data_IF_399770900652
#
_entry.id   IF_399770900652
#
_cell.length_a   1.000
_cell.length_b   1.000
_cell.length_c   1.000
_cell.angle_alpha   90.00
_cell.angle_beta   90.00
_cell.angle_gamma   90.00
#
_symmetry.space_group_name_H-M   'P 1'
#
loop_
_entity.id
_entity.type
_entity.pdbx_description
1 polymer ?
#
# COMPACT_ATOMS: atom_id res chain seq x y z
N UNK A 1 7.50 -32.41 -48.72
CA UNK A 1 6.60 -32.15 -47.69
C UNK A 1 6.59 -32.24 -46.06
N UNK A 2 7.66 -33.31 -46.14
CA UNK A 2 7.53 -33.55 -44.63
C UNK A 2 8.51 -32.46 -44.11
N UNK A 3 9.53 -31.30 -44.88
CA UNK A 3 9.98 -30.78 -43.73
C UNK A 3 9.49 -29.23 -43.12
N UNK A 4 8.28 -28.95 -43.63
CA UNK A 4 7.43 -28.07 -43.81
C UNK A 4 6.65 -27.88 -42.57
N UNK A 5 6.21 -29.15 -42.36
CA UNK A 5 5.42 -29.74 -41.07
C UNK A 5 6.32 -30.35 -39.86
N UNK A 6 7.68 -30.12 -40.04
CA UNK A 6 8.71 -30.05 -38.80
C UNK A 6 8.85 -28.49 -38.46
N UNK A 7 9.26 -27.65 -39.66
CA UNK A 7 9.35 -26.54 -39.31
C UNK A 7 8.30 -25.42 -38.70
N UNK A 8 6.73 -25.73 -39.07
CA UNK A 8 6.00 -25.30 -38.14
C UNK A 8 5.57 -25.66 -36.98
N UNK A 9 6.06 -26.87 -36.81
CA UNK A 9 5.93 -27.49 -35.68
C UNK A 9 6.87 -27.07 -34.51
N UNK A 10 8.19 -27.12 -34.96
CA UNK A 10 8.96 -25.77 -34.29
C UNK A 10 8.48 -24.12 -34.39
N UNK A 11 8.54 -23.77 -35.19
CA UNK A 11 7.97 -22.59 -34.96
C UNK A 11 6.85 -22.31 -33.93
N UNK A 12 5.57 -23.56 -33.98
CA UNK A 12 4.78 -23.14 -32.36
C UNK A 12 5.47 -23.65 -31.06
N UNK A 13 6.36 -24.30 -31.32
CA UNK A 13 7.03 -24.53 -29.61
C UNK A 13 7.44 -22.97 -29.29
N UNK A 14 8.02 -22.61 -30.72
CA UNK A 14 9.10 -21.48 -29.90
C UNK A 14 8.04 -20.11 -29.76
N UNK A 15 6.79 -20.21 -30.32
CA UNK A 15 5.83 -19.04 -29.83
C UNK A 15 5.57 -18.85 -28.43
N UNK A 16 5.55 -20.53 -28.03
CA UNK A 16 4.75 -20.74 -26.72
C UNK A 16 6.17 -19.83 -25.75
N UNK A 17 7.08 -20.52 -26.41
CA UNK A 17 8.28 -20.04 -25.38
C UNK A 17 8.08 -19.01 -25.19
N UNK A 18 8.37 -17.97 -26.24
CA UNK A 18 8.47 -16.41 -26.13
C UNK A 18 7.12 -15.82 -25.45
N UNK A 19 5.87 -16.18 -25.07
CA UNK A 19 4.91 -15.77 -24.34
C UNK A 19 5.40 -15.71 -23.16
N UNK A 20 5.72 -16.28 -22.44
CA UNK A 20 6.34 -16.05 -20.93
C UNK A 20 7.03 -14.77 -20.68
N UNK A 21 7.30 -13.90 -21.28
CA UNK A 21 8.04 -12.86 -21.57
C UNK A 21 7.88 -11.77 -20.20
N UNK A 22 7.97 -11.71 -19.05
CA UNK A 22 7.03 -11.26 -17.82
C UNK A 22 7.30 -9.32 -18.05
N UNK A 23 6.32 -8.82 -18.20
CA UNK A 23 6.16 -7.38 -18.66
C UNK A 23 7.06 -6.72 -17.38
N UNK A 24 7.17 -5.31 -18.21
CA UNK A 24 8.46 -4.17 -17.92
C UNK A 24 7.38 -3.95 -16.29
N UNK A 25 6.60 -3.65 -16.49
CA UNK A 25 5.98 -3.34 -14.95
C UNK A 25 5.88 -4.03 -13.74
N UNK A 26 5.88 -5.48 -14.05
CA UNK A 26 5.61 -6.56 -13.29
C UNK A 26 7.32 -6.59 -12.73
N UNK A 27 7.89 -6.25 -13.46
CA UNK A 27 9.49 -5.92 -12.73
C UNK A 27 9.82 -5.06 -12.25
N UNK A 28 9.09 -4.13 -12.21
CA UNK A 28 9.02 -2.55 -11.43
C UNK A 28 8.57 -2.95 -10.23
N UNK A 29 7.13 -3.69 -9.88
CA UNK A 29 6.57 -3.91 -8.92
C UNK A 29 7.53 -4.60 -7.69
N UNK A 30 8.09 -5.91 -8.49
CA UNK A 30 8.70 -6.82 -7.99
C UNK A 30 10.19 -5.85 -6.58
N UNK A 31 10.89 -4.60 -7.96
CA UNK A 31 11.57 -3.72 -6.97
C UNK A 31 11.19 -3.20 -5.74
N UNK A 32 10.30 -2.47 -6.42
CA UNK A 32 9.06 -1.85 -5.26
C UNK A 32 8.90 -2.69 -3.73
N UNK A 33 8.51 -3.65 -4.11
CA UNK A 33 7.79 -4.89 -2.81
C UNK A 33 9.84 -4.91 -2.20
N UNK A 34 10.45 -5.35 -3.01
CA UNK A 34 11.48 -6.03 -2.41
C UNK A 34 11.74 -4.64 -1.52
N UNK A 35 12.34 -3.25 -2.09
CA UNK A 35 12.72 -2.68 -1.45
C UNK A 35 11.86 -2.03 -0.64
N UNK A 36 10.46 -2.13 -0.27
CA UNK A 36 9.64 -2.00 0.97
C UNK A 36 9.81 -2.91 1.92
N UNK A 37 10.14 -4.13 1.64
CA UNK A 37 10.14 -5.37 2.77
C UNK A 37 11.60 -5.20 3.02
N UNK A 38 12.93 -4.63 2.82
CA UNK A 38 13.80 -4.39 3.10
C UNK A 38 13.99 -3.34 4.70
N UNK A 39 12.91 -1.78 4.32
CA UNK A 39 12.93 -1.27 4.87
C UNK A 39 11.76 -1.75 6.41
N UNK A 40 11.13 -2.75 6.25
CA UNK A 40 10.29 -3.36 6.83
C UNK A 40 8.39 -2.59 6.67
N UNK A 41 8.57 -3.01 5.57
CA UNK A 41 6.99 -2.71 5.21
C UNK A 41 6.49 -3.80 4.76
N UNK A 42 5.45 -4.44 4.54
CA UNK A 42 4.83 -5.51 4.51
C UNK A 42 3.95 -4.83 2.94
N UNK A 43 4.03 -5.65 1.78
CA UNK A 43 3.17 -5.05 0.70
C UNK A 43 2.32 -6.12 0.54
N UNK A 44 0.75 -5.72 0.90
CA UNK A 44 -0.36 -6.45 0.81
C UNK A 44 -1.19 -5.90 -0.95
N UNK A 45 -1.63 -7.27 -1.52
CA UNK A 45 -2.58 -6.38 -2.48
C UNK A 45 -3.81 -6.44 -1.71
N UNK A 46 -4.85 -5.74 -2.17
CA UNK A 46 -6.08 -5.69 -1.11
C UNK A 46 -6.63 -4.54 -2.09
N UNK A 47 -8.46 -5.22 -1.94
CA UNK A 47 -9.23 -4.14 -2.16
C UNK A 47 -9.42 -2.86 -1.84
N UNK A 48 -9.75 -1.98 -3.12
CA UNK A 48 -9.57 -0.33 -2.25
C UNK A 48 -9.92 0.12 -0.67
N UNK A 49 -9.32 1.03 -0.44
CA UNK A 49 -9.22 1.20 0.95
C UNK A 49 -11.01 1.52 1.44
N UNK A 50 -11.70 2.30 0.44
CA UNK A 50 -13.43 2.39 0.38
C UNK A 50 -14.01 0.87 0.41
N UNK A 51 -13.34 -0.22 0.11
CA UNK A 51 -14.19 -1.48 -0.18
C UNK A 51 -13.65 -2.82 0.22
N UNK A 52 -12.62 -2.39 1.20
CA UNK A 52 -11.64 -3.42 1.75
C UNK A 52 -13.44 -4.78 2.64
N UNK A 53 -14.07 -4.24 2.83
CA UNK A 53 -15.29 -4.87 3.32
C UNK A 53 -16.25 -5.19 2.43
N UNK A 54 -16.24 -5.11 0.85
CA UNK A 54 -17.45 -5.30 0.15
C UNK A 54 -16.86 -6.44 -0.67
N UNK A 55 -15.71 -7.11 -1.13
CA UNK A 55 -15.21 -8.22 -1.55
C UNK A 55 -15.07 -7.84 -2.91
N UNK A 56 -14.83 -6.22 -3.18
CA UNK A 56 -14.27 -6.30 -4.56
C UNK A 56 -13.13 -6.05 -4.96
N UNK A 57 -12.79 -6.10 -6.72
CA UNK A 57 -11.44 -6.56 -7.16
C UNK A 57 -10.65 -6.00 -6.10
N UNK A 58 -9.47 -6.73 -6.33
CA UNK A 58 -7.77 -6.16 -5.65
C UNK A 58 -7.44 -4.78 -6.51
N UNK A 59 -7.80 -3.81 -6.54
CA UNK A 59 -7.51 -2.54 -7.00
C UNK A 59 -6.44 -1.80 -6.40
N UNK A 60 -5.90 -1.70 -5.65
CA UNK A 60 -5.10 -1.31 -4.44
C UNK A 60 -3.77 -1.83 -3.64
N UNK A 61 -2.64 -1.32 -3.71
CA UNK A 61 -2.14 -1.89 -2.94
C UNK A 61 -1.56 -1.23 -1.49
N UNK A 62 -1.06 -1.81 -0.26
CA UNK A 62 -1.33 -1.46 1.14
C UNK A 62 0.19 -2.05 1.03
N UNK A 63 0.67 -0.40 1.45
CA UNK A 63 2.04 -0.34 2.31
C UNK A 63 2.14 -0.63 3.97
N UNK A 64 1.97 -2.00 4.66
CA UNK A 64 1.62 -2.13 6.03
C UNK A 64 3.29 -2.11 6.84
N UNK A 65 3.37 -1.21 7.66
CA UNK A 65 3.99 -0.87 9.21
C UNK A 65 3.94 -1.85 9.88
N UNK A 66 4.21 -3.00 10.28
CA UNK A 66 3.81 -3.85 11.26
C UNK A 66 3.96 -2.94 12.87
N UNK A 67 3.37 -3.29 13.97
CA UNK A 67 3.78 -3.11 15.22
C UNK A 67 4.43 -3.97 15.62
N UNK A 68 5.55 -3.17 16.21
CA UNK A 68 7.16 -3.36 16.75
C UNK A 68 6.66 -3.97 18.38
N UNK A 69 6.99 -5.50 18.83
CA UNK A 69 6.36 -6.04 19.87
C UNK A 69 6.34 -5.30 21.74
N UNK A 70 7.18 -4.23 21.67
CA UNK A 70 7.33 -2.63 22.19
C UNK A 70 6.44 -2.09 22.48
N UNK A 71 5.74 -1.80 21.26
CA UNK A 71 4.52 -1.01 21.66
C UNK A 71 3.03 -1.42 21.51
N UNK A 72 3.13 -2.86 21.99
CA UNK A 72 1.55 -3.45 22.22
C UNK A 72 0.92 -3.51 23.48
N UNK A 73 0.16 -2.68 23.87
CA UNK A 73 -1.07 -2.90 24.42
C UNK A 73 -2.40 -3.41 23.39
N UNK A 74 -2.55 -4.43 22.99
CA UNK A 74 -3.70 -5.25 21.73
C UNK A 74 -4.75 -4.66 22.69
N UNK A 75 -5.18 -3.44 22.74
CA UNK A 75 -6.69 -2.65 23.41
C UNK A 75 -7.35 -1.85 22.10
N UNK A 76 -8.06 -2.81 21.49
CA UNK A 76 -9.06 -2.78 20.64
C UNK A 76 -9.41 -1.32 19.74
N UNK A 77 -8.66 -0.14 20.31
CA UNK A 77 -9.78 0.98 19.44
C UNK A 77 -8.67 2.22 19.11
N UNK A 78 -8.08 1.80 17.95
CA UNK A 78 -7.22 2.73 16.92
C UNK A 78 -7.36 1.92 15.84
N UNK A 79 -8.93 1.94 15.17
CA UNK A 79 -8.85 1.55 14.03
C UNK A 79 -9.00 2.74 13.03
N UNK A 80 -8.82 3.17 12.28
CA UNK A 80 -9.21 4.41 11.80
C UNK A 80 -8.67 4.32 10.41
N UNK A 81 -9.52 5.21 9.39
CA UNK A 81 -8.61 5.17 8.26
C UNK A 81 -9.38 6.86 7.68
N UNK A 82 -8.12 7.09 6.85
CA UNK A 82 -8.55 8.36 6.43
C UNK A 82 -8.08 7.90 4.83
N UNK A 83 -8.83 8.90 4.20
CA UNK A 83 -9.25 8.58 2.93
C UNK A 83 -9.14 9.97 2.29
N UNK A 84 -8.10 10.27 0.87
CA UNK A 84 -8.45 11.17 -0.02
C UNK A 84 -9.13 11.42 -0.94
N UNK A 85 -10.49 12.58 -0.82
CA UNK A 85 -11.28 12.90 -1.76
C UNK A 85 -12.24 13.29 -0.68
N UNK A 86 -13.25 13.30 -1.08
CA UNK A 86 -14.87 13.83 -0.32
C UNK A 86 -16.14 13.12 0.11
N UNK A 87 -15.61 11.69 0.44
CA UNK A 87 -16.61 10.16 0.86
C UNK A 87 -16.31 10.59 2.10
N UNK A 88 -16.71 10.65 3.04
CA UNK A 88 -16.47 10.60 4.66
C UNK A 88 -16.78 11.95 5.72
N UNK A 89 -16.49 11.37 6.47
CA UNK A 89 -16.28 13.11 8.03
C UNK A 89 -15.32 13.49 7.26
N UNK A 90 -15.91 15.03 7.37
CA UNK A 90 -14.61 15.49 6.93
C UNK A 90 -13.37 15.75 7.94
N UNK A 91 -11.84 15.88 7.39
CA UNK A 91 -10.66 15.61 8.22
C UNK A 91 -10.35 17.04 8.36
N UNK A 92 -9.50 17.86 9.46
CA UNK A 92 -8.74 18.80 9.43
C UNK A 92 -7.96 18.71 8.15
N UNK A 93 -7.89 18.35 7.42
CA UNK A 93 -6.94 18.66 6.36
C UNK A 93 -7.76 18.33 5.05
N UNK A 94 -7.13 19.07 4.09
CA UNK A 94 -8.21 19.04 2.83
C UNK A 94 -7.49 18.53 2.11
N UNK A 95 -8.72 18.03 1.03
CA UNK A 95 -8.88 16.90 0.46
C UNK A 95 -8.89 15.12 1.02
N UNK A 96 -8.75 15.49 2.75
CA UNK A 96 -8.59 14.20 3.61
C UNK A 96 -10.19 13.72 4.14
N UNK A 97 -10.80 12.72 4.22
CA UNK A 97 -12.06 12.40 5.06
C UNK A 97 -11.75 11.58 5.87
N UNK A 98 -12.08 11.86 7.03
CA UNK A 98 -12.57 10.34 7.80
C UNK A 98 -13.34 9.15 7.15
N UNK A 99 -12.92 7.71 7.30
CA UNK A 99 -13.63 6.76 7.14
C UNK A 99 -14.15 5.46 8.26
N UNK A 100 -15.53 5.90 8.64
CA UNK A 100 -15.47 4.84 9.63
C UNK A 100 -15.33 5.65 11.44
N UNK A 101 -13.84 5.43 11.53
CA UNK A 101 -13.33 5.80 12.77
C UNK A 101 -12.28 6.90 11.86
N UNK A 102 -12.70 7.70 13.53
CA UNK A 102 -10.94 8.85 13.33
C UNK A 102 -10.40 8.64 14.49
N UNK A 103 -8.75 8.77 14.02
CA UNK A 103 -7.61 9.06 14.83
C UNK A 103 -7.81 9.68 16.28
N UNK A 104 -7.46 9.07 17.26
CA UNK A 104 -7.57 10.16 18.65
C UNK A 104 -6.65 11.73 18.02
N UNK A 105 -6.83 12.85 18.88
CA UNK A 105 -7.34 13.79 18.69
C UNK A 105 -5.73 14.25 18.93
N UNK A 106 -4.64 13.50 19.82
CA UNK A 106 -2.96 13.16 20.16
C UNK A 106 -2.68 12.96 18.88
N UNK A 107 -3.21 12.25 17.84
CA UNK A 107 -2.26 11.70 16.91
C UNK A 107 -2.35 12.12 15.64
N UNK A 108 -3.12 13.14 15.27
CA UNK A 108 -3.89 14.50 14.45
C UNK A 108 -1.97 15.19 13.99
N UNK A 109 -1.37 15.99 14.78
CA UNK A 109 -0.52 16.55 14.53
C UNK A 109 0.51 15.63 14.20
N UNK A 110 0.73 14.40 14.31
CA UNK A 110 1.86 13.45 13.81
C UNK A 110 1.44 12.69 12.43
N UNK A 111 0.09 12.98 11.78
CA UNK A 111 -0.36 12.45 11.01
C UNK A 111 -0.74 13.99 9.88
N UNK A 112 -0.86 14.66 10.21
CA UNK A 112 -0.31 16.24 9.42
C UNK A 112 1.19 16.06 8.99
N UNK A 113 2.08 15.53 9.83
CA UNK A 113 3.83 15.83 9.41
C UNK A 113 3.47 14.45 8.16
N UNK A 114 2.96 13.63 8.88
CA UNK A 114 3.25 12.37 8.04
C UNK A 114 2.73 12.65 6.37
N UNK A 115 0.96 13.13 6.31
CA UNK A 115 0.97 13.83 5.08
C UNK A 115 1.32 14.97 4.62
N UNK A 116 2.25 15.89 5.17
CA UNK A 116 2.87 16.97 4.64
C UNK A 116 4.56 16.07 3.55
N UNK A 117 4.64 15.16 4.04
CA UNK A 117 6.08 13.84 3.68
C UNK A 117 5.56 12.98 2.52
N UNK A 118 4.72 12.41 2.81
CA UNK A 118 4.05 11.49 2.47
C UNK A 118 3.79 11.80 0.73
N UNK A 119 4.02 11.12 -0.90
CA UNK A 119 3.81 11.59 -1.80
C UNK A 119 2.75 11.45 -2.13
N UNK A 120 1.97 12.88 -2.93
CA UNK A 120 0.56 12.50 -3.43
C UNK A 120 0.40 11.81 -3.80
N UNK A 121 0.94 10.68 -4.47
CA UNK A 121 0.07 8.93 -4.66
C UNK A 121 -0.39 8.64 -3.87
N UNK A 122 -0.58 9.23 -2.60
CA UNK A 122 -0.95 8.11 -1.56
C UNK A 122 -2.79 8.76 -1.49
N UNK A 123 -3.48 7.36 -1.42
CA UNK A 123 -4.78 7.37 -1.42
C UNK A 123 -5.39 7.83 0.20
N UNK A 124 -4.80 6.77 0.80
CA UNK A 124 -5.16 6.58 2.11
C UNK A 124 -4.60 5.79 3.12
N UNK A 125 -4.72 6.27 4.36
CA UNK A 125 -3.83 5.63 5.37
C UNK A 125 -5.02 4.95 6.42
N UNK A 126 -4.27 4.05 7.09
CA UNK A 126 -4.64 3.19 7.80
C UNK A 126 -4.71 2.76 9.39
N UNK A 127 -5.09 2.68 9.97
CA UNK A 127 -4.55 2.00 11.17
C UNK A 127 -5.61 0.47 11.78
N UNK A 128 -4.65 -0.28 11.97
CA UNK A 128 -5.09 -1.88 12.17
C UNK A 128 -4.45 -2.13 13.43
N UNK A 129 -5.05 -3.45 13.77
CA UNK A 129 -4.62 -4.21 14.87
C UNK A 129 -3.17 -5.02 14.56
N UNK A 130 -2.83 -4.76 13.34
CA UNK A 130 -1.63 -5.27 12.50
C UNK A 130 -0.88 -4.52 12.40
N UNK A 131 -1.19 -3.22 12.18
CA UNK A 131 -0.11 -2.20 11.74
C UNK A 131 -0.96 -0.94 11.62
N UNK A 132 0.13 0.02 11.16
CA UNK A 132 -0.27 0.98 10.31
C UNK A 132 -0.12 1.17 8.11
N UNK A 133 -0.97 1.31 7.66
CA UNK A 133 -1.09 1.04 6.49
C UNK A 133 -1.35 2.30 5.75
N UNK A 134 -0.64 2.34 4.62
CA UNK A 134 -0.69 3.55 3.46
C UNK A 134 -1.04 2.74 2.24
N UNK A 135 -2.38 2.83 1.52
CA UNK A 135 -2.66 2.75 0.42
C UNK A 135 -1.86 3.46 -0.83
N UNK A 136 -1.38 2.62 -1.57
CA UNK A 136 -0.33 3.64 -2.29
C UNK A 136 -0.60 2.83 -4.49
N UNK A 137 -0.85 3.01 -5.15
CA UNK A 137 -0.95 2.31 -6.48
C UNK A 137 0.31 2.06 -7.10
N UNK A 138 1.61 2.09 -6.20
CA UNK A 138 2.81 1.58 -6.84
C UNK A 138 3.12 2.30 -8.54
N UNK A 139 2.80 3.63 -8.44
CA UNK A 139 2.70 4.39 -9.40
C UNK A 139 4.13 5.46 -9.61
N UNK A 140 4.64 5.39 -8.76
CA UNK A 140 5.79 6.57 -8.40
C UNK A 140 6.81 5.18 -8.43
N UNK A 141 8.43 5.77 -7.62
CA UNK A 141 9.62 5.59 -7.60
C UNK A 141 10.10 4.75 -6.02
N UNK A 142 11.34 4.42 -6.14
CA UNK A 142 11.55 4.00 -4.46
C UNK A 142 11.55 4.65 -3.27
N UNK A 143 12.26 6.02 -3.62
CA UNK A 143 12.38 6.70 -2.77
C UNK A 143 10.44 7.58 -2.40
N UNK A 144 9.57 7.26 -3.03
CA UNK A 144 8.94 7.27 -2.95
C UNK A 144 8.25 6.53 -1.57
N UNK A 145 8.64 4.78 -1.65
CA UNK A 145 8.13 3.72 -0.68
C UNK A 145 9.18 4.81 0.90
N UNK A 146 10.09 5.59 0.55
CA UNK A 146 11.02 5.93 2.10
C UNK A 146 9.90 6.98 2.88
N UNK A 147 9.68 8.05 1.66
CA UNK A 147 8.90 9.11 2.61
C UNK A 147 7.59 8.22 3.23
N UNK A 148 6.77 7.13 2.68
CA UNK A 148 5.86 6.35 2.94
C UNK A 148 5.86 5.51 4.60
N UNK A 149 7.40 5.40 4.59
CA UNK A 149 7.97 4.53 5.60
C UNK A 149 7.94 5.99 6.63
N UNK A 150 8.64 6.57 6.77
CA UNK A 150 9.01 7.51 7.34
C UNK A 150 7.83 8.37 8.18
N UNK A 151 6.85 8.86 7.19
CA UNK A 151 5.61 9.17 7.60
C UNK A 151 4.89 7.87 8.37
N UNK A 152 4.42 6.69 7.99
CA UNK A 152 4.30 5.37 8.71
C UNK A 152 5.04 5.00 10.10
N UNK A 153 6.16 5.79 10.27
CA UNK A 153 6.82 5.55 11.36
C UNK A 153 6.87 6.98 12.11
N UNK A 154 6.17 7.93 12.08
CA UNK A 154 6.30 9.19 12.71
C UNK A 154 4.89 9.19 13.13
N UNK A 155 4.45 8.37 12.42
CA UNK A 155 2.31 8.33 13.37
C UNK A 155 2.91 7.09 14.11
N UNK A 156 3.41 6.34 14.22
CA UNK A 156 3.64 5.22 14.77
C UNK A 156 4.50 5.37 16.03
N UNK A 157 5.34 6.12 16.50
CA UNK A 157 6.26 6.63 17.08
C UNK A 157 5.19 7.78 18.21
N UNK A 158 3.95 8.46 17.56
CA UNK A 158 3.56 9.46 18.07
C UNK A 158 2.19 8.80 19.09
N UNK A 159 1.93 7.43 18.24
CA UNK A 159 0.61 6.96 18.84
C UNK A 159 1.10 6.16 20.24
N UNK A 160 2.20 6.87 21.21
CA UNK A 160 2.48 6.30 22.27
C UNK A 160 1.22 6.34 23.55
N UNK A 161 0.95 5.12 23.79
CA UNK A 161 -0.06 5.01 24.82
C UNK A 161 0.24 5.46 26.29
N UNK A 162 -0.25 6.31 26.33
CA UNK A 162 -0.13 6.88 28.28
C UNK A 162 -0.67 5.51 28.49
#
# INVERSE_FOLDING_TARGET
>A
MSYLVVAVAVLVMISVLTSFKPSTRQKQQVILRRYANERGLHVEIVADAVTDQKGSSPTAVRYLLPWTAKNIRHDDQRHWLLVRGKRGKLSPWKDWCWFQQQAPEDCHRSIQRALEQMPSSVNAICSNSFGLGAYWPEKGKVEEIDKIADGLRTISRNIKTE
#
